data_IF_857589439320
#
_entry.id   IF_857589439320
#
_cell.length_a   1.000
_cell.length_b   1.000
_cell.length_c   1.000
_cell.angle_alpha   90.00
_cell.angle_beta   90.00
_cell.angle_gamma   90.00
#
_symmetry.space_group_name_H-M   'P 1'
#
loop_
_entity.id
_entity.type
_entity.pdbx_description
1 polymer ?
#
# COMPACT_ATOMS: atom_id res chain seq x y z
N UNK A 1 -21.99 3.27 8.44
CA UNK A 1 -21.71 3.28 6.83
C UNK A 1 -20.08 2.64 6.41
N UNK A 2 -19.92 1.83 5.32
CA UNK A 2 -19.21 1.27 5.70
C UNK A 2 -18.06 2.20 5.01
N UNK A 3 -16.76 2.32 5.16
CA UNK A 3 -15.66 3.14 4.69
C UNK A 3 -14.28 2.34 4.06
N UNK A 4 -13.47 3.27 3.04
CA UNK A 4 -12.56 2.82 2.74
C UNK A 4 -11.51 3.79 3.52
N UNK A 5 -10.43 3.00 3.44
CA UNK A 5 -8.84 3.63 3.59
C UNK A 5 -8.23 3.35 2.45
N UNK A 6 -7.63 4.69 1.70
CA UNK A 6 -6.64 4.42 0.71
C UNK A 6 -5.60 5.64 0.81
N UNK A 7 -4.22 5.30 0.41
CA UNK A 7 -3.64 6.25 1.00
C UNK A 7 -1.73 6.18 -0.39
N UNK A 8 -1.25 7.06 -0.54
CA UNK A 8 0.23 7.19 -1.58
C UNK A 8 0.93 7.44 -0.68
N UNK A 9 2.31 6.81 -0.95
CA UNK A 9 3.41 6.70 -0.47
C UNK A 9 3.47 7.10 1.50
N UNK A 10 3.96 8.64 2.00
CA UNK A 10 3.70 8.87 3.04
C UNK A 10 2.30 8.90 3.57
N UNK A 11 1.31 8.71 3.26
CA UNK A 11 -0.07 8.87 3.37
C UNK A 11 -0.33 6.80 3.22
N UNK A 12 0.31 6.15 2.58
CA UNK A 12 -0.04 4.98 2.85
C UNK A 12 0.36 4.57 4.25
N UNK A 13 1.51 4.91 4.44
CA UNK A 13 2.13 4.40 6.04
C UNK A 13 0.95 5.60 6.87
N UNK A 14 0.47 6.39 6.90
CA UNK A 14 -0.62 6.75 7.73
C UNK A 14 -1.82 6.08 7.76
N UNK A 15 -2.09 5.42 6.53
CA UNK A 15 -3.71 4.62 6.67
C UNK A 15 -2.91 3.41 6.92
N UNK A 16 -1.87 2.88 7.38
CA UNK A 16 -1.65 1.17 7.67
C UNK A 16 -2.00 1.62 8.62
N UNK A 17 -1.24 2.15 10.05
CA UNK A 17 -1.29 3.19 11.07
C UNK A 17 -2.98 3.25 11.54
N UNK A 18 -3.74 3.75 10.83
CA UNK A 18 -5.33 4.33 10.73
C UNK A 18 -6.42 2.75 10.68
N UNK A 19 -5.50 1.99 9.51
CA UNK A 19 -6.25 0.48 9.80
C UNK A 19 -6.08 -0.28 10.51
N UNK A 20 -4.61 -0.37 11.35
CA UNK A 20 -4.27 -0.75 12.34
C UNK A 20 -5.13 -0.36 13.80
N UNK A 21 -5.03 0.57 13.91
CA UNK A 21 -5.84 1.01 15.10
C UNK A 21 -7.21 0.97 15.27
N UNK A 22 -8.08 1.12 13.75
CA UNK A 22 -9.47 0.76 13.74
C UNK A 22 -9.73 -0.61 13.89
N UNK A 23 -8.98 -1.56 13.40
CA UNK A 23 -8.89 -3.19 13.55
C UNK A 23 -8.58 -3.33 15.09
N UNK A 24 -7.71 -2.57 16.18
CA UNK A 24 -7.77 -3.06 17.71
C UNK A 24 -8.64 -2.58 18.15
N UNK A 25 -9.46 -1.00 17.62
CA UNK A 25 -10.44 -0.96 18.13
C UNK A 25 -11.67 -1.93 17.51
N UNK A 26 -11.79 -2.72 17.28
CA UNK A 26 -13.11 -3.42 16.62
C UNK A 26 -13.74 -2.74 16.01
N UNK A 27 -13.70 -2.11 14.86
CA UNK A 27 -14.03 -1.03 14.13
C UNK A 27 -13.29 -0.96 12.68
N UNK A 28 -12.92 -2.42 11.92
CA UNK A 28 -12.19 -2.10 10.85
C UNK A 28 -12.76 -1.55 9.85
N UNK A 29 -11.84 -0.85 8.60
CA UNK A 29 -12.20 -0.36 7.40
C UNK A 29 -12.83 -1.63 6.66
N UNK A 30 -13.84 -1.12 5.35
CA UNK A 30 -13.96 -1.80 4.38
C UNK A 30 -13.23 -2.46 3.85
N UNK A 31 -12.32 -1.73 3.37
CA UNK A 31 -10.60 -2.00 2.71
C UNK A 31 -9.63 -1.16 3.12
N UNK A 32 -8.67 -1.65 2.74
CA UNK A 32 -7.47 -0.45 2.81
C UNK A 32 -6.93 -0.59 1.39
N UNK A 33 -5.83 0.08 1.23
CA UNK A 33 -5.53 0.57 -0.28
C UNK A 33 -4.27 1.37 -0.03
N UNK A 34 -3.15 0.82 -1.02
CA UNK A 34 -1.75 1.46 0.24
C UNK A 34 -0.84 1.14 -1.41
N UNK A 35 -0.91 2.47 -1.92
CA UNK A 35 0.22 2.48 -3.26
C UNK A 35 1.42 3.16 -2.52
N UNK A 36 2.30 3.03 -2.86
CA UNK A 36 3.95 3.23 -2.89
C UNK A 36 4.58 2.96 -1.33
N UNK A 37 4.08 2.18 -0.43
CA UNK A 37 4.22 2.13 1.19
C UNK A 37 5.43 1.90 1.04
N UNK A 38 6.15 3.08 2.54
CA UNK A 38 6.89 3.05 2.50
C UNK A 38 7.45 1.61 3.35
N UNK A 39 8.72 1.44 3.94
CA UNK A 39 9.04 0.49 4.96
C UNK A 39 10.19 0.62 5.18
N UNK A 40 11.20 0.25 6.42
CA UNK A 40 12.49 0.46 7.02
C UNK A 40 13.26 1.99 6.26
N UNK A 41 14.18 2.33 5.72
CA UNK A 41 14.91 3.29 5.18
C UNK A 41 14.71 3.51 4.60
N UNK A 42 13.96 4.54 4.05
CA UNK A 42 13.94 5.58 2.53
C UNK A 42 14.70 6.56 2.47
N UNK A 43 14.91 6.65 1.65
CA UNK A 43 15.80 7.70 0.49
C UNK A 43 17.45 8.29 2.01
N UNK A 44 17.82 7.30 2.08
CA UNK A 44 19.20 6.80 3.51
C UNK A 44 18.77 8.13 4.69
N UNK A 45 17.76 8.59 4.92
CA UNK A 45 16.88 9.42 5.84
C UNK A 45 16.01 9.18 6.97
N UNK A 46 15.37 9.32 5.98
CA UNK A 46 13.86 8.21 6.90
C UNK A 46 13.93 7.28 7.39
N UNK A 47 13.35 6.81 8.86
CA UNK A 47 12.89 4.95 9.00
C UNK A 47 11.55 5.24 9.15
N UNK A 48 10.89 4.06 8.38
CA UNK A 48 9.16 3.69 8.80
C UNK A 48 8.97 2.58 9.14
N UNK A 49 8.11 2.37 10.11
CA UNK A 49 7.85 1.49 10.67
C UNK A 49 6.42 0.89 10.31
N UNK A 50 6.18 0.99 9.44
CA UNK A 50 5.03 0.26 8.62
C UNK A 50 4.33 -0.79 9.30
N UNK A 51 2.96 -0.55 10.14
CA UNK A 51 2.68 -1.71 10.79
C UNK A 51 1.78 -2.78 10.10
N UNK A 52 1.63 -4.13 9.89
CA UNK A 52 1.34 -4.91 9.65
C UNK A 52 -0.52 -4.56 9.20
N UNK A 53 -0.65 -4.63 7.87
CA UNK A 53 -2.31 -4.16 7.09
C UNK A 53 -2.65 -5.70 7.70
N UNK A 54 -4.34 -5.41 7.37
CA UNK A 54 -5.35 -6.06 7.30
C UNK A 54 -5.22 -7.43 5.87
N UNK A 55 -5.40 -8.60 5.92
CA UNK A 55 -4.83 -9.13 5.36
C UNK A 55 -5.61 -9.34 3.82
N UNK A 56 -6.72 -8.34 3.59
CA UNK A 56 -7.36 -7.64 2.44
C UNK A 56 -6.48 -6.85 1.85
N UNK A 57 -5.93 -6.12 2.19
CA UNK A 57 -4.89 -4.95 2.01
C UNK A 57 -4.96 -5.00 0.58
N UNK A 58 -5.35 -3.94 -0.47
CA UNK A 58 -4.62 -4.21 -1.92
C UNK A 58 -3.41 -3.05 -1.38
N UNK A 59 -2.00 -3.94 -2.23
CA UNK A 59 -0.71 -2.71 -2.28
C UNK A 59 -0.57 -3.00 -3.43
N UNK A 60 -0.38 -1.93 -4.10
CA UNK A 60 0.17 -1.30 -5.31
C UNK A 60 2.15 -0.70 -5.18
N UNK A 61 2.52 -1.40 -6.03
CA UNK A 61 4.01 -0.76 -6.07
C UNK A 61 4.57 -0.67 -7.27
N UNK A 62 5.40 0.32 -7.84
CA UNK A 62 6.07 0.58 -9.18
C UNK A 62 7.49 0.01 -8.99
N UNK A 63 7.50 -1.03 -9.73
CA UNK A 63 9.38 -1.93 -10.42
C UNK A 63 10.52 -0.97 -10.08
N UNK A 64 10.43 -0.04 -10.71
CA UNK A 64 11.17 0.95 -11.07
C UNK A 64 11.65 2.55 -9.82
N UNK A 65 10.72 2.23 -8.18
CA UNK A 65 10.33 3.05 -7.44
C UNK A 65 11.67 3.29 -6.91
N UNK A 66 11.91 4.26 -7.16
CA UNK A 66 13.52 4.98 -6.78
C UNK A 66 13.09 5.78 -5.53
N UNK A 67 12.42 6.06 -5.04
CA UNK A 67 11.78 6.78 -3.50
C UNK A 67 12.00 5.64 -2.96
N UNK A 68 10.84 4.96 -2.96
CA UNK A 68 10.73 3.41 -1.99
C UNK A 68 11.17 2.20 -2.76
N UNK A 69 12.19 1.49 -2.42
CA UNK A 69 12.44 0.44 -2.97
C UNK A 69 11.76 -0.75 -2.68
N UNK A 70 11.39 -1.59 -4.47
CA UNK A 70 10.70 -2.53 -4.15
C UNK A 70 11.01 -3.52 -3.44
N UNK A 71 12.23 -3.92 -3.11
CA UNK A 71 12.85 -4.78 -2.10
C UNK A 71 12.27 -4.83 -0.19
N UNK A 72 12.00 -3.32 0.05
CA UNK A 72 11.54 -2.67 1.29
C UNK A 72 10.24 -2.92 1.26
N UNK A 73 9.66 -2.90 0.55
CA UNK A 73 7.87 -3.42 0.58
C UNK A 73 7.84 -4.71 0.62
N UNK A 74 8.79 -5.57 -0.30
CA UNK A 74 8.58 -7.05 0.17
C UNK A 74 8.91 -7.53 1.81
N UNK A 75 9.92 -6.57 1.83
CA UNK A 75 10.66 -7.16 3.15
C UNK A 75 9.29 -6.68 4.10
N UNK A 76 8.45 -5.87 4.00
CA UNK A 76 7.16 -5.69 4.99
C UNK A 76 6.47 -6.58 4.52
N UNK A 77 6.08 -6.89 3.36
CA UNK A 77 4.81 -7.76 3.48
C UNK A 77 4.91 -9.28 3.58
N UNK A 78 6.30 -9.95 3.46
CA UNK A 78 6.59 -11.03 3.40
C UNK A 78 5.99 -11.76 4.84
N UNK A 79 6.94 -11.64 5.95
CA UNK A 79 6.42 -11.77 7.48
C UNK A 79 4.86 -11.74 7.64
N UNK A 80 3.77 -11.38 6.75
CA UNK A 80 2.28 -10.92 7.01
C UNK A 80 2.00 -11.55 5.71
N UNK A 81 2.40 -12.63 4.77
CA UNK A 81 1.98 -12.93 3.52
C UNK A 81 1.36 -12.27 2.71
N UNK A 82 1.20 -10.61 2.97
CA UNK A 82 0.25 -9.94 1.92
C UNK A 82 0.76 -9.75 0.10
N UNK A 83 -0.11 -9.83 -0.39
CA UNK A 83 0.61 -9.73 -1.38
C UNK A 83 0.74 -8.03 -2.31
N UNK A 84 1.67 -8.02 -2.99
CA UNK A 84 1.79 -6.85 -4.02
C UNK A 84 1.44 -7.08 -5.15
N UNK A 85 0.79 -6.30 -5.81
CA UNK A 85 0.30 -5.69 -7.18
C UNK A 85 2.12 -4.97 -7.53
N UNK A 86 2.27 -5.26 -8.19
CA UNK A 86 4.02 -5.10 -9.18
C UNK A 86 3.23 -4.83 -10.18
N UNK A 87 3.51 -3.15 -10.60
CA UNK A 87 3.66 -2.76 -12.34
C UNK A 87 4.90 -2.35 -12.97
N UNK A 88 5.09 -3.76 -13.60
CA UNK A 88 6.44 -3.13 -14.34
C UNK A 88 6.31 -1.59 -15.07
N UNK A 89 8.05 -1.09 -15.02
CA UNK A 89 8.59 -0.24 -15.27
C UNK A 89 7.88 1.51 -14.88
N UNK A 90 6.89 0.84 -13.74
CA UNK A 90 6.14 2.42 -12.96
C UNK A 90 7.32 2.48 -11.94
N UNK A 91 7.28 4.23 -11.88
CA UNK A 91 8.31 4.56 -10.63
C UNK A 91 7.45 4.82 -9.85
N UNK A 92 7.87 5.64 -8.66
CA UNK A 92 7.37 5.92 -7.43
C UNK A 92 5.55 6.81 -7.73
N UNK A 93 5.41 7.42 -8.73
CA UNK A 93 4.22 8.04 -8.93
C UNK A 93 3.47 7.78 -10.19
N UNK A 94 3.71 6.42 -9.98
CA UNK A 94 3.47 5.78 -11.52
C UNK A 94 2.97 6.78 -12.74
N UNK A 95 4.20 7.42 -13.26
CA UNK A 95 4.34 8.68 -14.36
C UNK A 95 4.19 7.10 -15.89
N UNK A 96 3.06 7.87 -16.75
CA UNK A 96 3.00 7.11 -17.74
C UNK A 96 2.38 5.23 -17.48
N UNK A 97 2.38 5.13 -15.98
CA UNK A 97 1.44 4.32 -16.12
C UNK A 97 -0.02 4.44 -14.89
N UNK A 98 -0.60 5.76 -15.07
CA UNK A 98 -1.44 5.88 -14.33
C UNK A 98 -2.90 5.25 -14.31
N UNK A 99 -3.20 4.75 -16.32
CA UNK A 99 -4.22 4.24 -16.55
C UNK A 99 -4.05 2.67 -15.59
N UNK A 100 -3.15 1.81 -15.96
CA UNK A 100 -2.54 0.81 -15.58
C UNK A 100 -3.20 0.90 -13.64
N UNK A 101 -2.43 1.38 -13.06
CA UNK A 101 -2.87 1.87 -11.31
C UNK A 101 -4.46 2.05 -11.65
N UNK A 102 -5.18 2.98 -12.41
CA UNK A 102 -6.57 3.16 -12.00
C UNK A 102 -7.36 1.92 -11.94
N UNK A 103 -7.06 1.22 -13.34
CA UNK A 103 -7.64 -0.35 -13.69
C UNK A 103 -7.19 -1.25 -12.27
N UNK A 104 -6.55 -1.24 -12.07
CA UNK A 104 -5.74 -2.33 -10.77
C UNK A 104 -6.98 -1.99 -9.72
N UNK A 105 -7.24 -0.52 -9.14
CA UNK A 105 -7.43 -0.01 -8.17
C UNK A 105 -9.24 0.14 -8.00
N UNK A 106 -9.95 -0.16 -9.31
CA UNK A 106 -11.13 0.12 -10.13
C UNK A 106 -11.65 -1.31 -9.83
N UNK A 107 -10.66 -2.62 -10.20
CA UNK A 107 -10.99 -3.72 -10.04
C UNK A 107 -11.09 -4.45 -9.18
N UNK A 108 -10.12 -3.92 -7.89
CA UNK A 108 -10.35 -4.05 -6.35
C UNK A 108 -11.48 -4.05 -5.53
N UNK A 109 -12.15 -2.02 -6.09
CA UNK A 109 -13.14 -1.74 -5.17
C UNK A 109 -14.15 -2.58 -6.42
N UNK A 110 -14.25 -3.03 -7.71
CA UNK A 110 -15.69 -3.65 -8.17
C UNK A 110 -15.50 -4.96 -7.28
N UNK A 111 -14.54 -5.61 -6.64
CA UNK A 111 -14.56 -6.73 -5.87
C UNK A 111 -15.43 -6.90 -4.70
N UNK A 112 -15.12 -5.59 -4.03
CA UNK A 112 -16.32 -5.31 -2.33
C UNK A 112 -17.45 -5.30 -2.64
N UNK A 113 -18.03 -5.41 -3.51
CA UNK A 113 -19.32 -5.11 -3.90
C UNK A 113 -20.27 -6.61 -4.36
#
# INVERSE_FOLDING_TARGET
>A
MPFALAGFSFGAFVQARVARTLTDAGAPPACTMLAGVPFGTVQRERRYDTPAAPGDTLVVHGETDTVVALASVMEWARPQRLPVVVVPGANHFFTGSLGVFASIVERHVASLR
#
